data_IF_254657228872
#
_entry.id   IF_254657228872
#
_cell.length_a   1.000
_cell.length_b   1.000
_cell.length_c   1.000
_cell.angle_alpha   90.00
_cell.angle_beta   90.00
_cell.angle_gamma   90.00
#
_symmetry.space_group_name_H-M   'P 1'
#
loop_
_entity.id
_entity.type
_entity.pdbx_description
1 polymer ?
#
# COMPACT_ATOMS: atom_id res chain seq x y z
N UNK A 1 -3.06 -6.77 -6.10
CA UNK A 1 -1.98 -7.69 -5.21
C UNK A 1 -1.65 -6.69 -4.16
N UNK A 2 -1.82 -5.17 -3.66
CA UNK A 2 -1.41 -4.33 -2.68
C UNK A 2 -0.62 -5.35 -1.23
N UNK A 3 -1.39 -5.80 -0.32
CA UNK A 3 -1.04 -6.04 0.88
C UNK A 3 0.41 -7.14 0.01
N UNK A 4 0.46 -7.99 -0.11
CA UNK A 4 0.91 -8.79 -0.77
C UNK A 4 2.14 -8.07 -1.13
N UNK A 5 2.18 -6.97 -2.44
CA UNK A 5 3.41 -6.44 -2.63
C UNK A 5 4.05 -5.75 -1.48
N UNK A 6 3.21 -5.15 -0.77
CA UNK A 6 4.01 -4.13 0.74
C UNK A 6 4.76 -5.63 1.65
N UNK A 7 4.03 -6.96 1.60
CA UNK A 7 5.23 -7.78 2.38
C UNK A 7 6.43 -8.30 1.26
N UNK A 8 6.26 -8.22 0.18
CA UNK A 8 7.41 -8.57 -0.82
C UNK A 8 8.18 -7.77 -0.61
N UNK A 9 7.92 -6.31 -0.89
CA UNK A 9 8.85 -4.79 -1.25
C UNK A 9 9.49 -4.94 0.41
N UNK A 10 9.03 -4.77 1.59
CA UNK A 10 9.48 -5.36 2.94
C UNK A 10 10.20 -5.68 3.13
N UNK A 11 9.92 -7.18 2.56
CA UNK A 11 10.92 -8.61 2.75
C UNK A 11 12.80 -7.85 2.16
N UNK A 12 12.07 -7.36 0.82
CA UNK A 12 13.42 -7.04 -0.04
C UNK A 12 14.36 -6.15 1.02
N UNK A 13 13.56 -4.62 1.17
CA UNK A 13 14.27 -3.56 1.41
C UNK A 13 14.82 -4.30 3.20
N UNK A 14 14.35 -5.13 3.94
CA UNK A 14 15.08 -5.54 5.14
C UNK A 14 16.22 -6.62 4.42
N UNK A 15 16.21 -7.68 3.95
CA UNK A 15 17.02 -8.28 3.47
C UNK A 15 17.87 -8.15 2.67
N UNK A 16 18.19 -7.15 1.47
CA UNK A 16 19.03 -7.04 1.13
C UNK A 16 19.34 -5.22 0.92
N UNK A 17 18.41 -4.45 1.02
CA UNK A 17 18.77 -2.70 1.88
C UNK A 17 19.02 -2.61 3.29
N UNK A 18 19.08 -3.87 4.00
CA UNK A 18 19.32 -3.61 5.74
C UNK A 18 18.41 -2.88 6.10
N UNK A 19 17.42 -2.38 5.67
CA UNK A 19 16.54 -1.02 6.32
C UNK A 19 15.76 -1.58 7.37
N UNK A 20 15.44 -0.93 8.20
CA UNK A 20 14.40 -1.27 9.31
C UNK A 20 12.73 -0.62 8.86
N UNK A 21 12.02 -1.43 8.73
CA UNK A 21 10.91 -1.34 8.00
C UNK A 21 9.77 -1.41 8.96
N UNK A 22 9.10 -0.18 8.72
CA UNK A 22 7.42 -0.96 9.68
C UNK A 22 6.29 -0.57 7.97
N UNK A 23 5.25 -1.52 8.79
CA UNK A 23 4.24 -1.42 7.78
C UNK A 23 2.58 -1.02 8.58
N UNK A 24 1.99 -0.37 7.85
CA UNK A 24 0.42 -0.47 8.35
C UNK A 24 -0.63 -0.40 7.82
N UNK A 25 -2.24 -0.81 7.66
CA UNK A 25 -2.74 -0.98 7.06
C UNK A 25 -3.87 -0.24 7.67
N UNK A 26 -3.93 0.81 6.13
CA UNK A 26 -5.25 2.01 5.90
C UNK A 26 -6.29 1.50 5.46
N UNK A 27 -6.28 -0.36 5.46
CA UNK A 27 -7.40 -0.75 4.40
C UNK A 27 -8.66 -0.93 5.66
N UNK A 28 -9.35 -0.38 6.17
CA UNK A 28 -10.10 -0.05 7.42
C UNK A 28 -11.27 -0.81 6.51
N UNK A 29 -11.97 -1.47 5.51
CA UNK A 29 -13.19 -1.33 4.58
C UNK A 29 -13.24 -3.07 4.04
N UNK A 30 -12.15 -3.85 3.73
CA UNK A 30 -11.87 -4.87 3.43
C UNK A 30 -12.03 -5.73 4.80
N UNK A 31 -12.67 -6.86 5.12
CA UNK A 31 -12.15 -7.73 5.89
C UNK A 31 -11.50 -8.28 5.87
N UNK A 32 -10.64 -8.46 7.01
CA UNK A 32 -9.26 -8.79 7.60
C UNK A 32 -8.20 -8.46 7.27
N UNK A 33 -8.44 -7.30 6.64
CA UNK A 33 -7.00 -6.65 5.62
C UNK A 33 -6.26 -6.52 6.22
N UNK A 34 -6.21 -5.68 7.52
CA UNK A 34 -5.36 -5.66 8.77
C UNK A 34 -4.79 -6.99 9.42
N UNK A 35 -5.32 -7.83 9.62
CA UNK A 35 -4.96 -8.93 10.17
C UNK A 35 -4.07 -9.98 8.91
N UNK A 36 -4.49 -9.49 7.32
CA UNK A 36 -3.44 -10.21 6.66
C UNK A 36 -2.51 -9.40 6.64
N UNK A 37 -2.08 -8.26 6.80
CA UNK A 37 -1.08 -7.59 6.96
C UNK A 37 -0.15 -8.26 7.76
N UNK A 38 -1.04 -7.98 9.10
CA UNK A 38 0.02 -8.56 10.38
C UNK A 38 0.61 -9.52 10.47
N UNK A 39 -0.03 -10.70 9.81
CA UNK A 39 0.43 -12.33 9.83
C UNK A 39 1.33 -12.12 8.85
N UNK A 40 1.40 -11.36 7.72
CA UNK A 40 2.30 -10.94 6.73
C UNK A 40 3.70 -10.63 7.23
N UNK A 41 2.82 -9.54 7.79
CA UNK A 41 4.37 -8.57 8.45
C UNK A 41 5.39 -9.55 9.73
N UNK A 42 4.42 -10.28 10.21
CA UNK A 42 4.97 -10.99 11.17
C UNK A 42 5.80 -12.83 10.69
N UNK A 43 5.27 -12.92 9.73
CA UNK A 43 5.66 -14.16 8.99
C UNK A 43 7.14 -13.70 8.46
N UNK A 44 7.53 -12.76 7.84
CA UNK A 44 8.76 -12.04 7.41
C UNK A 44 9.37 -11.02 8.57
N UNK A 45 9.21 -11.49 9.74
CA UNK A 45 10.10 -10.64 10.87
C UNK A 45 10.24 -9.02 10.61
N UNK A 46 8.87 -8.57 10.10
CA UNK A 46 8.56 -6.76 9.84
C UNK A 46 7.79 -6.31 10.91
N UNK A 47 8.51 -5.15 11.07
CA UNK A 47 7.26 -4.59 12.13
C UNK A 47 6.28 -4.31 11.46
N UNK A 48 4.87 -4.36 12.45
CA UNK A 48 3.81 -3.70 12.13
C UNK A 48 2.75 -2.84 12.95
N UNK A 49 2.47 -1.92 12.45
CA UNK A 49 1.40 -0.93 13.30
C UNK A 49 0.14 -1.32 13.51
N UNK A 50 0.36 -1.42 14.79
CA UNK A 50 -1.59 -1.79 14.91
C UNK A 50 -2.63 -0.82 14.43
N UNK A 51 -3.71 -1.17 13.76
CA UNK A 51 -5.01 -0.53 13.48
C UNK A 51 -6.45 -1.33 13.43
N UNK A 52 -7.04 -0.38 13.81
CA UNK A 52 -8.61 -0.98 13.54
C UNK A 52 -9.73 -0.35 12.77
N UNK A 53 -10.18 -1.57 12.09
CA UNK A 53 -11.31 -1.34 11.21
C UNK A 53 -12.42 0.34 11.29
N UNK A 54 -12.31 1.07 13.26
CA UNK A 54 -13.20 1.91 13.64
C UNK A 54 -12.37 2.92 13.52
N UNK A 55 -11.07 3.12 12.64
CA UNK A 55 -10.10 4.01 13.14
C UNK A 55 -10.41 4.81 11.63
N UNK A 56 -10.07 5.80 11.44
CA UNK A 56 -9.98 6.37 10.05
C UNK A 56 -8.39 6.69 9.70
N UNK A 57 -8.57 6.22 8.27
CA UNK A 57 -7.59 5.86 7.53
C UNK A 57 -5.71 7.01 7.56
N UNK A 58 -6.50 8.25 7.56
CA UNK A 58 -5.83 9.55 7.71
C UNK A 58 -5.25 9.20 9.54
N UNK A 59 -6.02 9.20 10.04
CA UNK A 59 -5.46 8.81 11.90
C UNK A 59 -4.71 7.67 11.77
N UNK A 60 -5.06 6.59 11.05
CA UNK A 60 -4.18 5.41 11.31
C UNK A 60 -2.53 6.17 10.90
N UNK A 61 -2.56 6.22 9.48
CA UNK A 61 -1.48 6.60 9.09
C UNK A 61 -0.41 7.92 9.99
N UNK A 62 -1.13 8.64 10.31
CA UNK A 62 -0.52 10.00 10.72
C UNK A 62 0.30 9.72 12.26
N UNK A 63 -0.69 8.46 12.37
CA UNK A 63 -0.11 7.97 14.27
C UNK A 63 1.03 6.65 13.32
N UNK A 64 0.89 6.10 12.33
CA UNK A 64 2.21 5.14 12.13
C UNK A 64 3.56 6.26 12.01
N UNK A 65 3.09 7.36 11.29
CA UNK A 65 4.22 8.19 10.79
C UNK A 65 4.95 8.95 11.79
N UNK A 66 4.10 8.79 12.71
CA UNK A 66 4.91 9.84 14.32
C UNK A 66 5.35 8.90 14.73
N UNK A 67 4.97 7.26 15.36
CA UNK A 67 5.75 6.06 15.33
C UNK A 67 6.93 5.72 14.74
N UNK A 68 6.97 5.71 13.46
CA UNK A 68 7.85 5.52 12.68
C UNK A 68 9.63 6.21 12.60
N UNK A 69 8.82 7.72 13.09
CA UNK A 69 9.62 8.92 13.65
C UNK A 69 10.55 8.73 14.48
N UNK A 70 9.39 8.49 15.60
CA UNK A 70 10.14 8.28 17.46
C UNK A 70 10.98 7.07 17.23
N UNK A 71 10.88 5.80 16.87
CA UNK A 71 11.39 4.58 16.49
C UNK A 71 12.58 4.83 15.50
N UNK A 72 13.02 5.29 14.88
CA UNK A 72 13.66 5.24 13.87
C UNK A 72 13.60 4.75 12.99
N UNK A 73 12.34 4.41 12.32
CA UNK A 73 12.43 3.88 11.02
C UNK A 73 12.99 4.07 9.50
N UNK A 74 13.37 3.21 9.01
CA UNK A 74 14.36 3.62 7.54
C UNK A 74 13.05 4.01 6.42
N UNK A 75 11.92 2.78 6.80
CA UNK A 75 11.05 3.10 5.52
C UNK A 75 9.46 2.75 6.01
N UNK A 76 8.79 3.47 6.17
CA UNK A 76 7.49 2.64 6.47
C UNK A 76 6.60 3.04 4.98
N UNK A 77 6.15 1.54 4.97
CA UNK A 77 4.80 1.48 4.11
C UNK A 77 3.56 1.34 4.67
N UNK A 78 2.53 1.67 4.07
CA UNK A 78 1.17 1.75 4.05
C UNK A 78 0.34 1.37 3.06
N UNK A 79 -0.51 0.49 3.31
CA UNK A 79 -1.12 -0.46 2.65
C UNK A 79 -2.51 0.28 2.45
N UNK A 80 -3.10 0.83 1.45
CA UNK A 80 -4.51 1.35 1.35
C UNK A 80 -5.55 0.38 0.86
N UNK A 81 -6.76 0.36 0.66
CA UNK A 81 -7.82 -0.31 0.27
C UNK A 81 -7.85 0.02 -1.27
N UNK A 82 -8.27 -1.12 -1.87
CA UNK A 82 -8.74 -1.30 -3.63
C UNK A 82 -10.08 -0.20 -3.50
N UNK A 83 -9.58 0.78 -4.74
CA UNK A 83 -10.26 1.98 -5.15
C UNK A 83 -10.71 1.60 -6.84
N UNK A 84 -11.44 1.92 -7.36
CA UNK A 84 -12.21 2.01 -8.66
C UNK A 84 -11.78 3.65 -9.03
N UNK A 85 -11.01 3.76 -10.02
CA UNK A 85 -10.67 4.78 -10.83
C UNK A 85 -12.00 6.24 -10.84
N UNK A 86 -12.94 5.43 -11.15
CA UNK A 86 -13.99 6.21 -11.47
C UNK A 86 -14.85 6.36 -10.04
N UNK A 87 -14.38 5.66 -8.59
CA UNK A 87 -15.65 5.92 -7.77
C UNK A 87 -14.84 7.33 -6.82
N UNK A 88 -15.81 8.50 -7.23
CA UNK A 88 -14.94 10.12 -6.96
C UNK A 88 -15.10 10.04 -5.37
N UNK A 89 -15.52 9.21 -4.54
CA UNK A 89 -15.69 9.53 -3.03
C UNK A 89 -14.71 8.84 -2.10
N UNK A 90 -14.23 7.38 -3.02
CA UNK A 90 -13.01 6.97 -2.41
C UNK A 90 -12.06 7.85 -2.83
N UNK A 91 -11.76 8.08 -4.05
CA UNK A 91 -10.96 9.00 -4.66
C UNK A 91 -10.32 10.03 -4.24
N UNK A 92 -11.50 10.76 -3.82
CA UNK A 92 -11.61 12.19 -2.76
C UNK A 92 -10.51 11.61 -1.87
N UNK A 93 -10.88 10.72 -0.75
CA UNK A 93 -10.15 10.16 0.55
C UNK A 93 -8.84 9.55 0.22
N UNK A 94 -8.35 9.16 -1.16
CA UNK A 94 -6.94 8.85 -0.82
C UNK A 94 -6.48 10.40 -1.47
N UNK A 95 -6.50 11.07 -2.08
CA UNK A 95 -6.43 12.35 -2.09
C UNK A 95 -6.04 13.19 -1.46
N UNK A 96 -6.87 13.28 -0.08
CA UNK A 96 -6.97 13.97 1.39
C UNK A 96 -5.49 12.88 1.82
N UNK A 97 -5.20 11.59 1.59
CA UNK A 97 -4.57 11.08 2.61
C UNK A 97 -2.98 11.05 2.11
N UNK A 98 -2.97 11.33 0.99
CA UNK A 98 -1.92 11.42 0.42
C UNK A 98 -1.03 12.62 0.55
N UNK A 99 -1.84 13.95 0.53
CA UNK A 99 -1.78 15.39 0.66
C UNK A 99 -1.59 16.01 2.16
N UNK A 100 -2.37 15.00 2.91
CA UNK A 100 -1.91 15.11 4.67
C UNK A 100 -0.57 14.43 5.09
N UNK A 101 -0.04 13.24 4.23
CA UNK A 101 0.85 12.47 4.41
C UNK A 101 2.02 12.83 3.61
N UNK A 102 1.98 13.33 2.72
CA UNK A 102 2.94 13.69 1.56
C UNK A 102 4.00 12.89 1.06
N UNK A 103 3.65 11.62 0.73
CA UNK A 103 4.67 10.22 0.91
C UNK A 103 5.63 10.52 -0.19
N UNK A 104 7.03 9.89 0.24
CA UNK A 104 8.03 10.09 -1.17
C UNK A 104 7.64 9.53 -2.10
N UNK A 105 7.05 7.94 -2.26
CA UNK A 105 6.85 6.99 -3.19
C UNK A 105 5.11 7.50 -3.03
N UNK A 106 4.58 6.69 -3.88
CA UNK A 106 3.11 6.27 -4.52
C UNK A 106 3.32 5.46 -5.45
N UNK A 107 3.05 4.02 -5.00
CA UNK A 107 3.12 3.23 -6.16
C UNK A 107 2.08 2.48 -6.23
N UNK A 108 1.53 2.49 -7.67
CA UNK A 108 0.13 1.61 -8.22
C UNK A 108 0.57 0.42 -8.38
N UNK A 109 -0.80 -0.81 -7.85
CA UNK A 109 -0.27 -1.81 -7.95
C UNK A 109 -1.07 -2.40 -8.67
N UNK A 110 -1.16 -2.81 -9.66
CA UNK A 110 -1.77 -3.15 -11.30
C UNK A 110 -1.55 -5.25 -11.30
N UNK A 111 -2.46 -5.82 -12.01
CA UNK A 111 -2.43 -7.30 -12.13
C UNK A 111 -2.22 -7.20 -13.92
N UNK A 112 -1.06 -8.04 -13.98
CA UNK A 112 -0.25 -7.96 -15.30
C UNK A 112 -1.59 -8.53 -16.44
N UNK A 113 -2.84 -9.68 -15.71
CA UNK A 113 -3.27 -10.51 -16.69
C UNK A 113 -4.15 -9.48 -17.23
N UNK A 114 -4.67 -7.84 -16.92
CA UNK A 114 -5.31 -6.56 -17.05
C UNK A 114 -5.32 -6.44 -18.57
N UNK A 115 -3.46 -6.68 -18.91
CA UNK A 115 -3.36 -6.86 -20.39
C UNK A 115 -3.28 -5.01 -21.00
N UNK A 116 -3.35 -4.92 -22.02
CA UNK A 116 -3.82 -3.37 -22.20
C UNK A 116 -4.64 -2.59 -20.96
N UNK A 117 -5.71 -2.77 -20.57
CA UNK A 117 -6.06 -2.02 -19.77
C UNK A 117 -5.78 -1.28 -18.76
N UNK A 118 -4.66 -2.23 -17.91
CA UNK A 118 -3.71 -1.44 -16.96
C UNK A 118 -3.18 -0.38 -17.35
N UNK A 119 -3.01 -0.09 -18.45
CA UNK A 119 -1.90 1.02 -18.93
C UNK A 119 -3.11 2.19 -18.99
N UNK A 120 -4.79 1.94 -19.05
CA UNK A 120 -5.88 3.24 -19.07
C UNK A 120 -6.23 3.45 -17.25
N UNK A 121 -5.69 2.47 -16.93
CA UNK A 121 -6.10 2.18 -15.30
C UNK A 121 -5.63 3.10 -14.72
N UNK A 122 -3.96 3.01 -14.91
CA UNK A 122 -2.54 3.60 -14.30
C UNK A 122 -3.04 5.05 -14.78
N UNK A 123 -3.26 5.49 -15.93
CA UNK A 123 -3.47 6.63 -15.91
C UNK A 123 -4.32 7.55 -15.85
N UNK A 124 -5.80 6.94 -15.38
CA UNK A 124 -6.95 7.18 -14.85
C UNK A 124 -6.40 7.39 -13.25
N UNK A 125 -5.50 6.30 -12.19
CA UNK A 125 -5.20 6.62 -10.96
C UNK A 125 -4.11 7.82 -11.26
N UNK A 126 -3.30 8.36 -11.87
CA UNK A 126 -2.49 8.97 -12.57
C UNK A 126 -2.33 10.38 -12.27
N UNK A 127 -3.52 10.54 -12.99
CA UNK A 127 -4.37 11.72 -13.26
C UNK A 127 -4.73 12.20 -12.12
N UNK A 128 -5.69 11.20 -11.09
CA UNK A 128 -6.11 11.85 -9.88
C UNK A 128 -5.05 11.88 -8.68
N UNK A 129 -4.11 10.93 -8.96
CA UNK A 129 -2.93 10.98 -7.67
C UNK A 129 -1.21 10.91 -7.99
N UNK A 130 -0.66 12.02 -7.69
CA UNK A 130 0.95 11.52 -8.17
C UNK A 130 1.26 10.01 -7.93
N UNK A 131 1.09 9.31 -8.91
CA UNK A 131 2.51 8.37 -8.83
C UNK A 131 3.90 8.26 -9.28
N UNK A 132 4.62 7.80 -8.93
CA UNK A 132 5.94 7.89 -8.71
C UNK A 132 6.32 6.72 -9.50
N UNK A 133 5.37 5.52 -9.32
CA UNK A 133 5.67 4.74 -10.18
C UNK A 133 4.95 3.10 -10.28
N UNK A 134 5.00 2.48 -10.83
CA UNK A 134 3.69 0.87 -10.55
C UNK A 134 4.48 -0.15 -10.46
N UNK A 135 3.92 -1.18 -9.60
CA UNK A 135 3.96 -2.59 -9.98
C UNK A 135 3.00 -3.19 -10.23
N UNK A 136 3.85 -4.35 -11.24
CA UNK A 136 2.90 -5.60 -11.64
C UNK A 136 3.02 -6.66 -11.22
N UNK A 137 1.67 -6.91 -11.09
CA UNK A 137 1.57 -7.98 -10.07
C UNK A 137 0.97 -9.61 -11.32
N UNK A 138 1.20 -10.66 -10.66
CA UNK A 138 1.09 -12.17 -11.05
C UNK A 138 1.40 -12.31 -12.66
N UNK A 139 2.75 -12.10 -12.52
CA UNK A 139 3.55 -12.13 -13.76
C UNK A 139 3.62 -13.49 -14.19
N UNK A 140 3.73 -14.81 -13.29
CA UNK A 140 3.82 -15.83 -13.17
C UNK A 140 2.66 -16.74 -13.95
N UNK A 141 1.07 -15.98 -13.79
CA UNK A 141 -0.16 -16.59 -14.26
C UNK A 141 0.01 -16.23 -15.83
N UNK A 142 0.07 -17.39 -16.37
CA UNK A 142 -0.53 -17.48 -18.29
C UNK A 142 -1.47 -16.74 -18.54
N UNK A 143 -1.13 -15.55 -19.23
CA UNK A 143 -2.73 -15.10 -19.83
C UNK A 143 -3.25 -15.25 -20.68
N UNK A 144 -3.06 -16.48 -21.09
CA UNK A 144 -3.46 -17.47 -22.29
C UNK A 144 -3.48 -18.69 -22.03
N UNK A 145 -3.47 -18.99 -20.85
CA UNK A 145 -3.99 -20.28 -20.42
C UNK A 145 -2.95 -20.82 -19.81
#
# INVERSE_FOLDING_TARGET
GKTTSVGKLSKLLKERDKKKVLVVSADVYRPAAIKQLETLASDIGVDFFPSSPDQKPLDIANAAIDHAKKKFYDVLIVDTAGRLAIDEEMMGEIKDLHSAINPVETLFVVDAMTGQDAANTAKAFGDALPLTGVILTKVDGDARG
#
